data_IF_088932974741
#
_entry.id   IF_088932974741
#
_cell.length_a   1.000
_cell.length_b   1.000
_cell.length_c   1.000
_cell.angle_alpha   90.00
_cell.angle_beta   90.00
_cell.angle_gamma   90.00
#
_symmetry.space_group_name_H-M   'P 1'
#
loop_
_entity.id
_entity.type
_entity.pdbx_description
1 polymer ?
#
# COMPACT_ATOMS: atom_id res chain seq x y z
N UNK A 1 1.49 25.49 -9.23
CA UNK A 1 1.47 23.91 -9.00
C UNK A 1 2.23 23.45 -7.98
N UNK A 2 1.31 23.22 -6.70
CA UNK A 2 2.57 23.12 -5.41
C UNK A 2 1.78 22.28 -4.85
N UNK A 3 2.70 20.33 -4.74
CA UNK A 3 1.93 19.75 -3.64
C UNK A 3 3.52 19.66 -2.46
N UNK A 4 2.58 19.88 -1.24
CA UNK A 4 3.55 19.97 0.12
C UNK A 4 3.18 18.36 0.75
N UNK A 5 4.46 17.44 0.55
CA UNK A 5 4.16 16.41 1.84
C UNK A 5 5.26 16.85 3.15
N UNK A 6 5.07 16.84 4.21
CA UNK A 6 5.17 17.54 5.17
C UNK A 6 5.05 16.48 6.24
N UNK A 7 5.77 15.26 6.66
CA UNK A 7 5.58 14.40 7.74
C UNK A 7 6.86 14.22 8.90
N UNK A 8 7.51 14.84 10.14
CA UNK A 8 8.06 15.19 10.87
C UNK A 8 7.90 13.98 11.40
N UNK A 9 8.24 13.04 12.02
CA UNK A 9 8.24 12.10 12.92
C UNK A 9 9.51 12.31 13.92
N UNK A 10 9.79 12.89 14.87
CA UNK A 10 10.53 12.65 16.32
C UNK A 10 10.07 12.27 17.31
N UNK A 11 10.94 11.19 18.22
CA UNK A 11 11.36 11.59 19.05
C UNK A 11 10.34 11.44 20.07
N UNK A 12 9.82 10.13 20.99
CA UNK A 12 11.02 9.98 22.54
C UNK A 12 10.69 8.26 23.34
N UNK A 13 11.42 7.71 23.50
CA UNK A 13 11.75 7.25 25.02
C UNK A 13 11.06 7.58 26.08
N UNK A 14 10.30 6.30 26.93
CA UNK A 14 11.60 6.69 28.35
C UNK A 14 11.33 5.13 28.90
N UNK A 15 12.41 3.91 29.35
CA UNK A 15 12.28 3.48 31.15
C UNK A 15 11.22 2.52 31.75
N UNK A 16 11.35 1.38 31.90
CA UNK A 16 11.84 0.81 32.76
C UNK A 16 11.38 0.59 34.07
N UNK A 17 10.88 -0.86 34.86
CA UNK A 17 10.89 -1.14 36.22
C UNK A 17 10.05 -2.23 36.36
N UNK A 18 10.88 -3.24 36.69
CA UNK A 18 10.29 -4.36 37.89
C UNK A 18 10.36 -3.83 39.27
N UNK A 19 9.43 -3.94 40.55
CA UNK A 19 9.93 -5.72 40.70
C UNK A 19 8.56 -6.12 41.70
N UNK A 20 8.73 -7.41 41.98
CA UNK A 20 8.40 -7.85 44.13
C UNK A 20 7.06 -8.27 43.75
N UNK A 21 7.10 -9.71 44.47
CA UNK A 21 6.27 -10.59 45.46
C UNK A 21 5.58 -9.71 46.43
N UNK A 22 4.08 -10.44 46.65
CA UNK A 22 3.00 -10.80 47.58
C UNK A 22 2.25 -12.25 47.53
N UNK A 23 2.38 -12.21 48.80
CA UNK A 23 1.57 -13.90 49.00
C UNK A 23 0.37 -13.33 49.55
N UNK A 24 -0.67 -13.42 49.44
CA UNK A 24 -2.04 -14.10 49.98
C UNK A 24 -3.11 -15.17 49.49
N UNK A 25 -2.99 -16.09 50.52
CA UNK A 25 -3.89 -16.67 51.37
C UNK A 25 -5.25 -17.45 50.43
N UNK A 26 -5.61 -18.62 50.21
CA UNK A 26 -6.57 -19.16 49.88
C UNK A 26 -7.78 -18.80 50.60
N UNK A 27 -8.99 -18.18 50.31
CA UNK A 27 -10.19 -18.28 50.58
C UNK A 27 -11.13 -18.70 49.76
N UNK A 28 -11.79 -19.83 49.67
CA UNK A 28 -12.57 -20.67 49.58
C UNK A 28 -14.00 -19.54 49.33
N UNK A 29 -14.38 -19.60 48.39
CA UNK A 29 -15.77 -18.47 48.56
C UNK A 29 -16.61 -19.36 47.54
N UNK A 30 -17.83 -19.96 48.34
CA UNK A 30 -18.83 -20.72 47.61
C UNK A 30 -19.41 -20.36 45.94
N UNK A 31 -19.14 -21.60 45.13
CA UNK A 31 -19.81 -21.49 44.05
C UNK A 31 -21.43 -21.54 44.11
N UNK A 32 -21.79 -19.97 43.25
CA UNK A 32 -22.96 -19.84 42.93
C UNK A 32 -23.48 -20.06 41.59
N UNK A 33 -23.93 -21.37 41.61
CA UNK A 33 -24.04 -21.98 40.65
C UNK A 33 -24.96 -20.97 39.66
N UNK A 34 -25.11 -20.45 38.87
CA UNK A 34 -26.33 -19.32 37.76
C UNK A 34 -26.60 -20.54 37.06
N UNK A 35 -27.69 -20.69 37.16
CA UNK A 35 -28.11 -21.45 36.22
C UNK A 35 -28.33 -20.42 34.89
N UNK A 36 -27.71 -20.53 34.25
CA UNK A 36 -27.66 -19.80 32.49
C UNK A 36 -28.86 -20.28 31.84
N UNK A 37 -29.95 -19.75 32.20
CA UNK A 37 -31.49 -19.84 31.21
C UNK A 37 -30.96 -20.09 29.64
N UNK A 38 -30.81 -21.46 29.14
CA UNK A 38 -30.59 -21.29 27.38
C UNK A 38 -31.06 -20.75 26.25
N UNK A 39 -31.58 -20.20 26.62
CA UNK A 39 -32.74 -18.12 26.10
C UNK A 39 -31.71 -17.50 25.94
N UNK A 40 -30.61 -17.04 26.59
CA UNK A 40 -29.51 -15.89 26.55
C UNK A 40 -28.49 -16.05 26.00
N UNK A 41 -27.65 -17.43 25.65
CA UNK A 41 -26.67 -17.58 24.73
C UNK A 41 -26.51 -17.33 23.47
N UNK A 42 -28.05 -17.36 22.80
CA UNK A 42 -28.09 -17.42 21.65
C UNK A 42 -28.05 -15.68 21.09
N UNK A 43 -28.49 -14.78 22.01
CA UNK A 43 -28.61 -13.50 21.35
C UNK A 43 -26.93 -12.78 21.69
N UNK A 44 -26.45 -13.25 22.54
CA UNK A 44 -24.83 -12.46 22.65
C UNK A 44 -24.12 -13.34 21.59
N UNK A 45 -24.12 -14.60 21.03
CA UNK A 45 -23.57 -15.13 20.21
C UNK A 45 -23.69 -14.50 18.43
N UNK A 46 -24.95 -14.26 18.64
CA UNK A 46 -25.01 -13.26 17.44
C UNK A 46 -24.94 -11.73 17.04
N UNK A 47 -24.43 -10.75 18.53
CA UNK A 47 -23.95 -9.64 19.06
C UNK A 47 -22.62 -9.61 18.28
N UNK A 48 -21.68 -10.54 18.74
CA UNK A 48 -20.17 -10.88 18.92
C UNK A 48 -20.11 -11.49 17.56
N UNK A 49 -20.81 -11.73 16.73
CA UNK A 49 -19.99 -12.32 15.09
C UNK A 49 -20.84 -10.61 14.59
N UNK A 50 -21.97 -10.30 14.69
CA UNK A 50 -22.03 -9.37 14.41
C UNK A 50 -20.59 -8.06 13.94
N UNK A 51 -20.27 -7.96 15.25
CA UNK A 51 -19.19 -7.05 15.57
C UNK A 51 -17.87 -7.55 15.35
N UNK A 52 -17.61 -8.75 14.75
CA UNK A 52 -16.29 -9.55 14.31
C UNK A 52 -16.47 -9.54 12.93
N UNK A 53 -17.93 -9.40 12.27
CA UNK A 53 -17.44 -9.39 10.87
C UNK A 53 -17.66 -7.96 10.63
N UNK A 54 -18.32 -6.83 11.54
CA UNK A 54 -17.64 -5.36 11.23
C UNK A 54 -16.63 -4.90 10.82
N UNK A 55 -15.81 -5.56 11.96
CA UNK A 55 -14.31 -5.35 12.34
C UNK A 55 -13.60 -6.00 11.48
N UNK A 56 -13.75 -7.18 10.60
CA UNK A 56 -13.20 -7.92 9.39
C UNK A 56 -13.20 -6.89 8.19
N UNK A 57 -14.10 -6.18 8.12
CA UNK A 57 -14.78 -5.64 6.73
C UNK A 57 -13.49 -4.33 6.58
N UNK A 58 -12.88 -3.85 7.89
CA UNK A 58 -12.20 -3.11 7.73
C UNK A 58 -10.48 -3.47 7.49
N UNK A 59 -10.25 -4.65 7.11
CA UNK A 59 -9.09 -4.82 7.01
C UNK A 59 -8.57 -5.29 5.35
N UNK A 60 -9.21 -4.57 4.41
CA UNK A 60 -9.71 -4.47 3.14
C UNK A 60 -8.33 -3.71 2.90
N UNK A 61 -7.37 -3.79 1.87
CA UNK A 61 -6.40 -3.38 1.04
C UNK A 61 -5.45 -2.82 1.82
N UNK A 62 -4.47 -3.18 2.26
CA UNK A 62 -2.76 -2.83 2.61
C UNK A 62 -1.86 -3.53 1.40
N UNK A 63 -2.33 -3.24 0.30
CA UNK A 63 -1.57 -3.63 -0.94
C UNK A 63 -0.17 -3.55 -0.96
N UNK A 64 0.68 -3.90 -0.38
CA UNK A 64 1.83 -3.80 -0.08
C UNK A 64 2.70 -3.29 -1.50
N UNK A 65 3.58 -2.58 -1.21
CA UNK A 65 4.55 -2.03 -2.38
C UNK A 65 5.64 -2.98 -2.63
N UNK A 66 5.55 -3.86 -4.36
CA UNK A 66 7.01 -4.57 -4.45
C UNK A 66 8.23 -3.91 -3.85
N UNK A 67 9.10 -5.27 -2.94
CA UNK A 67 10.66 -4.39 -2.85
C UNK A 67 11.22 -4.23 -3.77
N UNK A 68 12.16 -3.05 -4.28
CA UNK A 68 13.09 -2.69 -4.98
C UNK A 68 14.39 -3.67 -4.43
N UNK A 69 14.87 -3.82 -6.00
CA UNK A 69 15.89 -5.06 -6.07
C UNK A 69 17.33 -3.59 -6.30
N UNK A 70 17.83 -3.39 -4.60
CA UNK A 70 18.84 -2.47 -4.94
C UNK A 70 20.72 -2.78 -5.86
N UNK A 71 20.42 -4.26 -5.52
CA UNK A 71 21.67 -5.03 -6.13
C UNK A 71 21.56 -5.31 -8.02
N UNK A 72 20.24 -4.76 -8.13
CA UNK A 72 20.18 -4.14 -9.86
C UNK A 72 19.72 -3.40 -9.67
N UNK A 73 20.04 -2.35 -9.18
CA UNK A 73 20.57 -1.05 -10.13
C UNK A 73 21.79 -1.23 -10.78
N UNK A 74 21.74 -1.14 -12.23
CA UNK A 74 22.91 -0.81 -12.93
C UNK A 74 22.96 0.85 -13.31
N UNK A 75 23.57 1.12 -12.71
CA UNK A 75 24.10 2.09 -12.95
C UNK A 75 24.40 2.86 -14.22
N UNK A 76 24.29 1.92 -15.52
CA UNK A 76 24.14 2.02 -16.67
C UNK A 76 23.28 2.86 -16.86
N UNK A 77 23.18 4.01 -17.38
CA UNK A 77 21.89 4.83 -18.23
C UNK A 77 21.45 4.01 -19.13
N UNK A 78 20.26 3.50 -19.70
CA UNK A 78 20.11 2.92 -20.81
C UNK A 78 20.62 4.22 -22.55
N UNK A 79 21.54 3.31 -22.87
CA UNK A 79 22.07 4.42 -24.08
C UNK A 79 20.98 4.16 -25.55
N UNK A 80 20.63 4.76 -25.85
CA UNK A 80 19.51 4.57 -27.23
C UNK A 80 18.21 4.45 -26.82
N UNK A 81 17.32 5.41 -25.49
CA UNK A 81 16.03 5.40 -25.60
C UNK A 81 15.52 6.15 -26.52
N UNK A 82 14.48 5.57 -27.65
CA UNK A 82 13.86 6.20 -28.75
C UNK A 82 12.77 7.50 -28.20
N UNK A 83 12.41 7.47 -26.91
CA UNK A 83 11.60 8.82 -26.26
C UNK A 83 11.74 8.90 -25.15
N UNK A 84 13.48 8.86 -25.05
CA UNK A 84 14.20 9.26 -23.64
C UNK A 84 14.18 8.11 -22.35
N UNK A 85 14.41 8.85 -20.82
CA UNK A 85 14.88 8.03 -19.87
C UNK A 85 13.33 8.38 -19.08
N UNK A 86 12.69 7.22 -18.19
CA UNK A 86 11.90 7.45 -17.61
C UNK A 86 12.30 6.93 -16.33
N UNK A 87 11.39 7.50 -15.23
CA UNK A 87 11.76 6.16 -13.62
C UNK A 87 10.43 5.33 -13.83
N UNK A 88 11.27 4.38 -13.48
CA UNK A 88 10.78 2.95 -12.53
C UNK A 88 10.06 3.22 -11.53
N UNK A 89 8.99 2.23 -11.28
CA UNK A 89 8.41 2.40 -9.61
C UNK A 89 10.01 2.21 -8.75
N UNK A 90 10.98 1.88 -8.78
CA UNK A 90 11.96 1.90 -7.73
C UNK A 90 12.86 2.52 -8.37
N UNK A 91 13.05 3.83 -8.86
CA UNK A 91 13.73 4.94 -9.07
C UNK A 91 14.45 4.53 -10.21
N UNK A 92 14.84 3.51 -10.63
CA UNK A 92 15.67 2.73 -12.01
C UNK A 92 15.63 3.84 -13.24
N UNK A 93 16.29 4.09 -13.74
CA UNK A 93 16.62 4.30 -15.25
C UNK A 93 16.45 3.92 -15.97
N UNK A 94 14.94 3.63 -17.08
CA UNK A 94 14.57 2.47 -18.08
C UNK A 94 13.90 3.75 -19.30
N UNK A 95 14.00 2.87 -20.51
CA UNK A 95 13.60 3.70 -21.60
C UNK A 95 12.45 3.84 -21.36
N UNK A 96 11.98 5.24 -21.92
CA UNK A 96 10.27 5.57 -21.76
C UNK A 96 9.72 5.16 -22.98
N UNK A 97 8.37 4.55 -22.38
CA UNK A 97 7.78 4.90 -23.63
C UNK A 97 6.78 5.29 -24.55
N UNK A 98 6.33 5.10 -25.75
CA UNK A 98 6.49 5.99 -26.47
C UNK A 98 4.77 6.33 -26.52
N UNK A 99 4.02 6.93 -27.77
CA UNK A 99 2.89 7.34 -28.42
C UNK A 99 2.50 5.81 -28.54
N UNK A 100 0.92 5.76 -28.04
CA UNK A 100 0.39 4.35 -27.92
C UNK A 100 0.58 3.41 -27.88
N UNK A 101 1.69 3.07 -27.07
CA UNK A 101 2.91 1.74 -26.30
C UNK A 101 1.74 1.57 -24.90
N UNK A 102 1.64 0.52 -24.37
CA UNK A 102 0.98 0.32 -23.04
C UNK A 102 2.29 0.94 -22.00
N UNK A 103 1.41 1.47 -20.65
CA UNK A 103 1.69 1.70 -19.94
C UNK A 103 0.86 2.07 -18.65
N UNK A 104 1.44 2.14 -17.33
CA UNK A 104 0.74 1.99 -16.50
C UNK A 104 0.77 0.76 -15.73
N UNK A 105 -0.13 0.33 -15.06
CA UNK A 105 -0.48 -0.87 -14.35
C UNK A 105 -0.37 -0.46 -12.83
N UNK A 106 -0.22 -1.50 -11.65
CA UNK A 106 0.15 -1.53 -10.57
C UNK A 106 1.78 -1.51 -10.29
N UNK A 107 1.88 -0.35 -9.97
CA UNK A 107 3.61 0.41 -9.28
C UNK A 107 3.94 0.35 -10.69
N UNK A 108 3.18 0.70 -11.96
CA UNK A 108 4.19 0.98 -13.39
C UNK A 108 4.69 -0.44 -14.00
N UNK A 109 4.07 -1.07 -13.37
CA UNK A 109 4.75 -2.50 -14.28
C UNK A 109 4.89 -2.73 -15.84
N UNK A 110 3.90 -1.79 -16.34
CA UNK A 110 3.95 -2.14 -17.63
C UNK A 110 4.33 -0.75 -18.26
N UNK A 111 5.22 0.15 -17.37
CA UNK A 111 6.22 1.46 -18.03
C UNK A 111 5.78 2.73 -17.50
N UNK A 112 6.41 3.42 -17.84
CA UNK A 112 6.12 4.99 -17.75
C UNK A 112 6.57 5.99 -18.93
N UNK A 113 5.37 6.46 -19.67
CA UNK A 113 5.15 7.33 -20.53
C UNK A 113 6.94 8.29 -20.56
N UNK A 114 7.28 8.79 -22.24
CA UNK A 114 7.95 9.82 -22.23
C UNK A 114 7.66 11.07 -22.22
N UNK A 115 8.69 12.13 -22.09
CA UNK A 115 8.23 13.32 -22.06
C UNK A 115 6.92 13.53 -23.00
N UNK A 116 6.42 15.14 -22.31
CA UNK A 116 4.97 15.26 -23.65
C UNK A 116 3.68 14.02 -24.03
N UNK A 117 3.81 12.59 -23.38
CA UNK A 117 3.31 11.44 -22.81
C UNK A 117 2.70 11.61 -21.39
N UNK A 118 1.18 11.32 -21.65
CA UNK A 118 0.83 10.63 -20.32
C UNK A 118 0.26 9.32 -20.05
N UNK A 119 0.10 8.18 -19.34
CA UNK A 119 -0.75 7.33 -19.06
C UNK A 119 -2.72 7.12 -19.01
N UNK A 120 -3.01 7.56 -20.32
CA UNK A 120 -4.41 7.20 -19.92
C UNK A 120 -4.99 5.44 -20.59
N UNK A 121 -6.04 5.05 -20.32
CA UNK A 121 -6.20 3.86 -20.71
C UNK A 121 -5.14 3.14 -20.69
N UNK A 122 -3.95 2.75 -19.84
CA UNK A 122 -2.98 1.38 -19.86
C UNK A 122 -2.17 2.05 -21.46
N UNK A 123 -2.35 3.03 -21.99
CA UNK A 123 -1.67 4.07 -23.15
C UNK A 123 -1.51 5.15 -23.09
N UNK A 124 0.04 5.53 -23.52
CA UNK A 124 0.89 6.75 -23.42
C UNK A 124 -0.03 7.42 -24.60
N UNK A 125 -0.70 8.73 -24.25
CA UNK A 125 -1.41 9.92 -24.66
C UNK A 125 -0.78 10.74 -24.60
N UNK A 126 -0.76 11.49 -25.83
CA UNK A 126 -0.15 13.10 -25.94
C UNK A 126 0.91 12.93 -27.14
N UNK A 127 1.68 14.13 -27.26
CA UNK A 127 2.62 14.09 -28.27
C UNK A 127 4.25 13.94 -27.50
N UNK A 128 4.96 13.10 -28.25
CA UNK A 128 6.29 12.97 -27.90
C UNK A 128 6.92 13.82 -28.66
N UNK A 129 7.99 15.27 -27.95
CA UNK A 129 8.52 16.16 -28.06
C UNK A 129 10.17 15.52 -28.83
N UNK A 130 9.93 14.31 -28.91
CA UNK A 130 11.45 13.62 -29.22
C UNK A 130 11.02 13.73 -30.87
N UNK A 131 10.48 13.25 -31.22
CA UNK A 131 9.87 12.03 -32.67
C UNK A 131 9.02 12.81 -33.29
N UNK A 132 7.91 13.82 -32.64
CA UNK A 132 7.22 14.28 -33.14
C UNK A 132 5.66 13.39 -33.34
N UNK A 133 5.85 12.39 -32.78
CA UNK A 133 4.51 11.37 -32.72
C UNK A 133 3.39 11.45 -31.76
N UNK A 134 2.44 11.66 -31.96
CA UNK A 134 0.89 12.16 -31.38
C UNK A 134 0.48 10.88 -31.52
N UNK A 135 -0.62 9.98 -30.13
CA UNK A 135 -1.41 9.54 -29.88
C UNK A 135 -2.84 9.93 -29.02
N UNK A 136 -3.75 10.06 -29.14
CA UNK A 136 -4.79 10.21 -28.52
C UNK A 136 -5.60 9.68 -28.11
N UNK A 137 -5.73 8.12 -28.42
CA UNK A 137 -6.66 7.23 -27.60
C UNK A 137 -8.04 7.47 -27.63
N UNK A 138 -8.51 6.19 -27.21
CA UNK A 138 -10.08 6.48 -26.86
C UNK A 138 -10.09 7.08 -25.47
N UNK A 139 -11.24 7.79 -24.71
CA UNK A 139 -11.47 8.01 -23.28
C UNK A 139 -12.00 6.65 -22.23
N UNK A 140 -11.29 5.98 -21.74
CA UNK A 140 -11.78 5.13 -20.45
C UNK A 140 -12.03 6.14 -19.41
#
# INVERSE_FOLDING_TARGET
LSCPCSSKVTSSTLQHLLPRTGSTTITAAAMRTSATSTATAAAATAATLLVVVLATQMTSMADAAPNCDDSYMPNTIPSRCKFGIAQDWCRRQVCAKGPGEQCGGRWLQHGTCGAGLYCACNRCTGCSPVTLDCFYGQFC
#
